data_IF_245695361310
#
_entry.id   IF_245695361310
#
_cell.length_a   1.000
_cell.length_b   1.000
_cell.length_c   1.000
_cell.angle_alpha   90.00
_cell.angle_beta   90.00
_cell.angle_gamma   90.00
#
_symmetry.space_group_name_H-M   'P 1'
#
loop_
_entity.id
_entity.type
_entity.pdbx_description
1 polymer ?
#
# COMPACT_ATOMS: atom_id res chain seq x y z
N UNK A 1 -5.72 -7.32 -10.14
CA UNK A 1 -5.86 -7.28 -9.06
C UNK A 1 -7.13 -6.68 -8.12
N UNK A 2 -7.84 -6.80 -7.88
CA UNK A 2 -8.55 -5.35 -7.02
C UNK A 2 -8.79 -5.60 -5.22
N UNK A 3 -8.43 -4.48 -5.32
CA UNK A 3 -8.31 -3.60 -3.86
C UNK A 3 -9.53 -3.06 -3.45
N UNK A 4 -10.44 -3.82 -1.96
CA UNK A 4 -10.87 -2.97 -1.29
C UNK A 4 -10.56 -1.80 -0.83
N UNK A 5 -11.60 -0.39 -0.91
CA UNK A 5 -10.52 1.21 -0.22
C UNK A 5 -11.19 1.08 1.16
N UNK A 6 -12.28 0.15 1.32
CA UNK A 6 -12.83 -0.13 2.99
C UNK A 6 -11.69 -0.99 3.91
N UNK A 7 -10.81 -1.04 3.31
CA UNK A 7 -9.86 -2.00 3.93
C UNK A 7 -8.83 -1.46 4.73
N UNK A 8 -7.88 -2.19 5.53
CA UNK A 8 -6.80 -0.98 6.36
C UNK A 8 -5.88 -1.67 5.62
N UNK A 9 -4.56 -1.31 6.03
CA UNK A 9 -3.58 -1.33 5.21
C UNK A 9 -2.86 -2.31 5.77
N UNK A 10 -3.25 -2.86 6.88
CA UNK A 10 -2.75 -4.32 7.63
C UNK A 10 -3.73 -5.06 6.49
N UNK A 11 -4.75 -5.07 5.78
CA UNK A 11 -5.49 -6.19 5.40
C UNK A 11 -4.86 -6.36 4.24
N UNK A 12 -4.36 -4.98 3.37
CA UNK A 12 -3.79 -4.49 2.39
C UNK A 12 -2.49 -5.90 2.18
N UNK A 13 -1.36 -5.88 3.16
CA UNK A 13 -0.53 -5.99 3.39
C UNK A 13 -0.80 -7.94 3.51
N UNK A 14 -1.71 -8.37 4.04
CA UNK A 14 -2.03 -9.80 3.70
C UNK A 14 -2.44 -10.05 3.02
N UNK A 15 -3.03 -9.56 1.80
CA UNK A 15 -3.37 -9.66 0.63
C UNK A 15 -2.32 -10.00 -0.32
N UNK A 16 -1.36 -8.87 0.07
CA UNK A 16 0.37 -8.94 -1.00
C UNK A 16 1.16 -9.94 -0.70
N UNK A 17 0.73 -10.10 0.54
CA UNK A 17 1.74 -11.79 0.81
C UNK A 17 1.37 -12.76 -0.48
N UNK A 18 0.56 -13.13 -0.68
CA UNK A 18 0.23 -14.35 -1.74
C UNK A 18 0.74 -14.06 -3.01
N UNK A 19 1.15 -12.39 -3.54
CA UNK A 19 1.89 -12.23 -4.83
C UNK A 19 2.94 -11.96 -4.17
N UNK A 20 3.37 -10.70 -3.85
CA UNK A 20 4.83 -10.85 -2.80
C UNK A 20 5.63 -11.90 -1.97
N UNK A 21 6.43 -12.46 -2.29
CA UNK A 21 6.98 -13.70 -1.15
C UNK A 21 7.72 -12.72 0.04
N UNK A 22 7.12 -11.83 0.33
CA UNK A 22 7.76 -11.20 1.63
C UNK A 22 6.74 -11.66 2.90
N UNK A 23 7.17 -11.71 4.07
CA UNK A 23 6.13 -11.38 5.27
C UNK A 23 6.10 -10.25 5.79
N UNK A 24 4.53 -10.06 6.11
CA UNK A 24 4.06 -8.18 6.50
C UNK A 24 4.50 -7.35 7.25
N UNK A 25 5.62 -7.95 7.92
CA UNK A 25 6.08 -7.19 9.07
C UNK A 25 7.58 -6.76 8.25
N UNK A 26 7.78 -7.29 6.99
CA UNK A 26 8.86 -6.92 6.39
C UNK A 26 8.57 -6.04 4.58
N UNK A 27 7.22 -5.53 5.08
CA UNK A 27 6.63 -4.89 3.43
C UNK A 27 6.92 -3.17 4.11
N UNK A 28 7.15 -2.57 3.03
CA UNK A 28 7.13 -1.35 3.24
C UNK A 28 6.33 -0.81 2.16
N UNK A 29 4.82 -0.05 2.37
CA UNK A 29 4.08 0.30 1.17
C UNK A 29 4.12 1.68 0.92
N UNK A 30 3.99 2.03 -0.57
CA UNK A 30 3.98 3.72 -0.85
C UNK A 30 3.12 3.28 -1.64
N UNK A 31 1.99 4.54 -1.78
CA UNK A 31 1.28 5.08 -2.36
C UNK A 31 1.60 6.37 -3.61
N UNK A 32 1.54 6.36 -4.85
CA UNK A 32 1.84 7.28 -5.49
C UNK A 32 0.39 7.61 -6.16
N UNK A 33 -0.33 9.21 -6.08
CA UNK A 33 -0.67 8.95 -6.96
C UNK A 33 -0.58 9.44 -8.94
N UNK A 34 -1.64 9.53 -9.79
CA UNK A 34 -1.01 10.34 -10.98
C UNK A 34 -0.52 11.19 -11.10
N UNK A 35 -0.49 12.34 -10.26
CA UNK A 35 -0.31 13.98 -10.54
C UNK A 35 1.02 14.12 -9.44
N UNK A 36 1.30 13.27 -8.50
CA UNK A 36 2.23 13.22 -7.41
C UNK A 36 2.96 13.93 -7.64
N UNK A 37 3.16 15.26 -7.34
CA UNK A 37 4.30 16.16 -7.40
C UNK A 37 5.50 16.24 -6.51
N UNK A 38 5.23 15.82 -5.35
CA UNK A 38 6.14 15.16 -4.08
C UNK A 38 6.20 13.61 -3.82
N UNK A 39 5.93 13.12 -4.95
CA UNK A 39 6.24 11.42 -4.90
C UNK A 39 5.95 10.26 -4.16
N UNK A 40 6.19 9.18 -4.02
CA UNK A 40 5.29 8.08 -3.25
C UNK A 40 5.23 8.74 -1.63
N UNK A 41 3.92 8.38 -1.11
CA UNK A 41 3.81 8.24 0.14
C UNK A 41 3.26 7.25 0.78
N UNK A 42 4.57 7.24 1.97
CA UNK A 42 4.83 5.97 2.92
C UNK A 42 3.16 5.52 3.44
N UNK A 43 2.61 4.19 3.45
CA UNK A 43 1.47 3.84 3.96
C UNK A 43 2.29 3.02 5.75
N UNK A 44 2.30 4.33 6.32
CA UNK A 44 2.92 3.98 7.56
C UNK A 44 1.77 3.72 8.76
N UNK A 45 0.48 3.83 8.68
CA UNK A 45 -0.18 3.89 9.30
C UNK A 45 -1.46 2.15 9.14
N UNK A 46 -0.91 1.13 10.15
CA UNK A 46 -1.42 -0.56 9.78
C UNK A 46 -3.06 -0.32 10.04
N UNK A 47 -3.13 0.64 10.61
CA UNK A 47 -4.81 0.55 10.90
C UNK A 47 -5.67 1.49 10.11
N UNK A 48 -5.21 2.64 9.29
CA UNK A 48 -5.48 3.73 8.70
C UNK A 48 -6.15 2.87 7.02
N UNK A 49 -7.46 3.30 6.78
CA UNK A 49 -8.22 3.01 5.76
C UNK A 49 -7.76 3.37 4.69
N UNK A 50 -7.77 2.41 3.22
CA UNK A 50 -7.10 2.47 1.96
C UNK A 50 -8.18 4.48 1.43
N UNK A 51 -8.66 3.79 1.74
CA UNK A 51 -9.62 5.54 1.04
C UNK A 51 -9.54 6.94 1.59
N UNK A 52 -8.75 6.73 2.76
CA UNK A 52 -7.94 7.97 3.00
C UNK A 52 -6.47 8.43 2.41
N UNK A 53 -6.24 7.63 1.70
CA UNK A 53 -5.34 8.01 0.48
C UNK A 53 -5.87 9.09 -0.70
N UNK A 54 -7.31 8.63 -0.55
CA UNK A 54 -7.81 9.44 -2.11
C UNK A 54 -7.71 8.57 -3.29
N UNK A 55 -7.20 7.20 -3.13
CA UNK A 55 -6.82 5.95 -4.15
C UNK A 55 -8.00 5.88 -5.27
N UNK A 56 -7.49 5.86 -6.68
CA UNK A 56 -8.25 6.10 -7.53
C UNK A 56 -7.83 4.95 -8.75
N UNK A 57 -8.57 4.39 -9.35
CA UNK A 57 -8.40 3.56 -10.48
C UNK A 57 -7.24 4.38 -11.11
N UNK A 58 -5.93 3.60 -11.61
CA UNK A 58 -4.31 3.71 -12.32
C UNK A 58 -3.64 4.60 -11.58
N UNK A 59 -4.00 4.85 -10.41
CA UNK A 59 -2.84 5.41 -9.50
C UNK A 59 -1.87 3.79 -8.80
N UNK A 60 -1.14 4.22 -7.79
CA UNK A 60 0.16 3.04 -8.22
C UNK A 60 0.31 2.44 -6.14
N UNK A 61 0.32 1.31 -6.08
CA UNK A 61 0.99 1.10 -4.71
C UNK A 61 2.39 0.43 -5.33
N UNK A 62 3.96 0.66 -4.44
CA UNK A 62 5.06 0.48 -4.66
C UNK A 62 4.85 -1.12 -3.29
N UNK A 63 5.33 -1.88 -3.34
CA UNK A 63 5.85 -2.64 -1.97
C UNK A 63 7.26 -3.06 -2.47
N UNK A 64 7.99 -2.38 -1.24
CA UNK A 64 9.49 -2.48 -1.03
C UNK A 64 9.49 -3.73 0.04
N UNK A 65 10.87 -4.21 0.42
CA UNK A 65 11.13 -5.18 1.26
C UNK A 65 11.47 -3.93 2.50
N UNK A 66 11.76 -4.03 3.77
CA UNK A 66 12.18 -3.20 4.74
C UNK A 66 13.71 -3.73 4.99
N UNK A 67 14.29 -3.08 4.46
CA UNK A 67 16.04 -3.33 4.98
C UNK A 67 16.19 -3.25 6.31
N UNK A 68 16.59 -3.80 6.66
CA UNK A 68 17.29 -4.18 8.10
C UNK A 68 18.59 -3.21 8.43
#
# INVERSE_FOLDING_TARGET
MSIRLDQTVAELKKHLKTVVQLSTSNMLLFYLDQEAPFGPEEMKYSSRALHSYGIRDGDKIYVEPRMK
#
